data_IF_355923376206
#
_entry.id   IF_355923376206
#
_cell.length_a   1.000
_cell.length_b   1.000
_cell.length_c   1.000
_cell.angle_alpha   90.00
_cell.angle_beta   90.00
_cell.angle_gamma   90.00
#
_symmetry.space_group_name_H-M   'P 1'
#
loop_
_entity.id
_entity.type
_entity.pdbx_description
1 polymer ?
#
# COMPACT_ATOMS: atom_id res chain seq x y z
N UNK A 1 1.90 -10.95 19.99
CA UNK A 1 2.18 -10.28 18.85
C UNK A 1 2.95 -11.65 18.06
N UNK A 2 2.38 -11.73 16.78
CA UNK A 2 2.90 -13.08 16.12
C UNK A 2 4.46 -12.35 15.18
N UNK A 3 5.42 -13.37 15.38
CA UNK A 3 6.50 -12.50 14.77
C UNK A 3 6.62 -13.54 13.40
N UNK A 4 6.02 -12.48 12.36
CA UNK A 4 5.97 -12.73 11.04
C UNK A 4 4.66 -12.38 10.13
N UNK A 5 3.61 -11.74 10.90
CA UNK A 5 3.08 -11.03 10.14
C UNK A 5 3.37 -9.91 9.69
N UNK A 6 4.12 -9.04 10.52
CA UNK A 6 4.21 -7.39 10.23
C UNK A 6 5.82 -7.28 9.30
N UNK A 7 6.67 -8.94 9.43
CA UNK A 7 7.68 -8.79 8.77
C UNK A 7 6.83 -8.95 6.81
N UNK A 8 5.52 -9.49 6.95
CA UNK A 8 5.32 -10.14 5.28
C UNK A 8 4.65 -8.79 5.24
N UNK A 9 3.79 -8.48 6.50
CA UNK A 9 3.07 -7.08 5.96
C UNK A 9 3.92 -5.56 5.15
N UNK A 10 4.95 -5.36 5.76
CA UNK A 10 5.93 -4.77 5.30
C UNK A 10 6.65 -4.54 4.18
N UNK A 11 6.78 -5.93 3.70
CA UNK A 11 7.62 -6.83 2.71
C UNK A 11 6.12 -6.56 1.38
N UNK A 12 5.13 -7.17 1.78
CA UNK A 12 3.92 -6.85 1.00
C UNK A 12 3.75 -5.25 0.35
N UNK A 13 3.33 -3.79 1.32
CA UNK A 13 3.20 -2.94 1.14
C UNK A 13 4.24 -2.16 0.70
N UNK A 14 5.18 -2.47 0.64
CA UNK A 14 6.80 -2.00 -0.06
C UNK A 14 6.63 -2.37 -1.53
N UNK A 15 6.17 -3.86 -2.08
CA UNK A 15 6.20 -4.17 -3.16
C UNK A 15 4.68 -3.65 -3.84
N UNK A 16 3.68 -3.59 -3.26
CA UNK A 16 2.73 -2.95 -3.37
C UNK A 16 2.38 -1.65 -3.99
N UNK A 17 3.47 -1.07 -2.99
CA UNK A 17 3.09 0.91 -3.82
C UNK A 17 4.49 0.83 -4.35
N UNK A 18 5.39 0.37 -4.66
CA UNK A 18 6.56 -0.08 -5.95
C UNK A 18 5.37 -0.29 -7.11
N UNK A 19 4.32 -0.96 -7.24
CA UNK A 19 3.96 -1.11 -8.18
C UNK A 19 2.51 0.13 -8.91
N UNK A 20 2.22 0.36 -7.76
CA UNK A 20 0.89 1.44 -7.69
C UNK A 20 2.02 2.97 -8.24
N UNK A 21 2.87 3.14 -7.60
CA UNK A 21 3.55 4.11 -7.74
C UNK A 21 4.83 3.88 -8.99
N UNK A 22 4.21 2.91 -10.07
CA UNK A 22 5.16 2.43 -10.83
C UNK A 22 7.01 2.81 -10.91
N UNK A 23 7.41 2.40 -10.13
CA UNK A 23 8.64 2.30 -9.56
C UNK A 23 9.30 1.31 -8.79
N UNK A 24 9.57 0.58 -9.56
CA UNK A 24 9.75 -0.99 -9.24
C UNK A 24 11.22 -0.97 -8.38
N UNK A 25 11.65 -0.10 -8.42
CA UNK A 25 13.98 0.12 -8.30
C UNK A 25 13.28 0.19 -6.44
N UNK A 26 12.25 0.89 -6.20
CA UNK A 26 11.94 1.04 -4.62
C UNK A 26 11.57 0.17 -3.97
N UNK A 27 11.67 -1.48 -4.39
CA UNK A 27 11.21 -2.79 -3.27
C UNK A 27 12.56 -3.39 -3.27
N UNK A 28 13.63 -2.43 -2.11
CA UNK A 28 14.71 -2.91 -2.05
C UNK A 28 14.75 -4.22 -0.99
N UNK A 29 13.39 -4.91 -1.05
CA UNK A 29 13.85 -6.15 0.27
C UNK A 29 13.97 -5.70 1.63
N UNK A 30 14.07 -4.73 2.20
CA UNK A 30 14.01 -4.26 3.62
C UNK A 30 12.42 -4.46 4.20
N UNK A 31 12.49 -4.94 5.39
CA UNK A 31 11.65 -5.55 6.04
C UNK A 31 11.00 -4.41 7.28
N UNK A 32 12.08 -3.26 7.33
CA UNK A 32 12.12 -2.41 8.12
C UNK A 32 10.76 -0.91 7.34
N UNK A 33 9.80 -0.77 8.33
CA UNK A 33 8.83 0.79 8.32
C UNK A 33 10.57 1.73 8.18
N UNK A 34 11.03 2.16 7.33
CA UNK A 34 11.46 3.63 7.46
C UNK A 34 10.95 4.79 6.76
N UNK A 35 11.61 5.57 7.43
CA UNK A 35 11.15 6.89 6.54
C UNK A 35 10.71 6.86 4.92
N UNK A 36 11.92 6.67 4.65
CA UNK A 36 11.08 6.43 2.91
C UNK A 36 9.93 5.49 2.43
N UNK A 37 9.81 4.54 3.04
CA UNK A 37 8.23 3.86 3.05
C UNK A 37 7.21 4.91 3.53
N UNK A 38 7.39 5.33 5.00
CA UNK A 38 6.57 5.85 5.45
C UNK A 38 6.15 7.49 4.57
N UNK A 39 7.30 8.24 3.86
CA UNK A 39 7.02 8.98 3.02
C UNK A 39 5.88 8.26 1.74
N UNK A 40 6.21 7.40 1.19
CA UNK A 40 5.28 6.86 0.34
C UNK A 40 3.93 6.56 0.13
N UNK A 41 3.93 5.82 1.88
CA UNK A 41 2.13 5.60 2.23
C UNK A 41 1.95 7.03 2.67
N UNK A 42 2.44 8.21 2.82
CA UNK A 42 1.77 9.41 2.81
C UNK A 42 1.62 10.02 1.24
N UNK A 43 1.94 9.60 0.63
CA UNK A 43 1.92 10.23 -0.98
C UNK A 43 0.79 9.59 -1.63
N UNK A 44 0.40 8.12 -1.50
CA UNK A 44 -0.24 7.10 -1.45
C UNK A 44 -1.56 7.40 -1.22
N UNK A 45 -1.42 8.22 -0.13
CA UNK A 45 -3.09 7.95 1.12
C UNK A 45 -3.38 10.08 0.63
N UNK A 46 -2.33 10.57 -0.15
CA UNK A 46 -2.61 12.15 -0.57
C UNK A 46 -3.27 12.09 -1.49
N UNK A 47 -2.63 11.32 -2.80
CA UNK A 47 -3.13 10.72 -3.86
C UNK A 47 -4.69 10.20 -4.03
N UNK A 48 -4.92 9.41 -2.82
CA UNK A 48 -6.37 8.89 -2.83
C UNK A 48 -7.09 9.44 -1.70
N UNK A 49 -6.84 10.35 -1.24
CA UNK A 49 -7.67 11.50 -0.36
C UNK A 49 -8.05 10.70 0.88
N UNK A 50 -7.20 10.21 1.82
CA UNK A 50 -7.10 9.58 2.56
C UNK A 50 -6.91 9.98 3.67
N UNK A 51 -6.41 10.62 5.02
CA UNK A 51 -5.62 10.74 6.25
C UNK A 51 -4.23 10.56 5.66
N UNK A 52 -3.55 11.64 6.16
CA UNK A 52 -2.33 11.41 5.48
C UNK A 52 -1.04 11.35 6.93
N UNK A 53 -1.51 10.52 7.53
CA UNK A 53 -1.02 9.92 9.01
C UNK A 53 0.40 9.27 8.72
N UNK A 54 0.58 8.80 7.57
CA UNK A 54 1.56 7.53 7.42
C UNK A 54 1.44 5.85 7.57
N UNK A 55 0.11 6.05 8.34
CA UNK A 55 -0.08 4.65 9.21
C UNK A 55 -1.09 3.67 7.96
N UNK A 56 -0.56 2.81 7.57
CA UNK A 56 -1.71 1.83 6.96
C UNK A 56 -2.62 1.06 7.64
N UNK A 57 -3.74 1.38 7.78
CA UNK A 57 -4.58 0.91 8.99
C UNK A 57 -5.72 0.40 7.76
N UNK A 58 -7.13 -0.02 7.87
CA UNK A 58 -7.89 -0.38 6.72
C UNK A 58 -8.27 -0.27 5.49
N UNK A 59 -8.96 1.32 5.74
CA UNK A 59 -8.88 1.77 4.69
C UNK A 59 -7.76 2.16 3.55
N UNK A 60 -6.56 2.23 3.69
CA UNK A 60 -5.80 2.19 3.15
C UNK A 60 -5.54 0.93 2.19
N UNK A 61 -5.37 -0.28 3.61
CA UNK A 61 -5.24 -1.55 2.94
C UNK A 61 -6.23 -1.75 1.54
N UNK A 62 -7.79 -1.44 2.31
CA UNK A 62 -8.41 -1.20 1.58
C UNK A 62 -8.41 -0.76 -0.59
N UNK A 63 -8.04 0.12 -0.30
CA UNK A 63 -7.46 0.66 -1.54
C UNK A 63 -6.47 0.26 -1.96
N UNK A 64 -5.65 0.49 -1.67
CA UNK A 64 -4.32 -0.60 -2.18
C UNK A 64 -4.58 -1.46 -2.70
N UNK A 65 -5.49 -2.48 -1.98
CA UNK A 65 -5.90 -4.01 -3.13
C UNK A 65 -6.90 -3.45 -4.13
N UNK A 66 -7.69 -2.66 -3.99
CA UNK A 66 -8.26 -2.12 -5.36
C UNK A 66 -7.21 -2.11 -6.52
N UNK A 67 -6.42 -0.90 -5.86
CA UNK A 67 -5.40 -0.32 -6.87
C UNK A 67 -4.54 -1.67 -7.61
N UNK A 68 -3.95 -2.59 -6.68
CA UNK A 68 -3.23 -3.58 -7.42
C UNK A 68 -4.44 -4.44 -8.44
N UNK A 69 -5.41 -4.34 -8.30
CA UNK A 69 -6.28 -5.13 -9.33
C UNK A 69 -5.95 -6.34 -9.53
N UNK A 70 -5.99 -7.28 -7.94
CA UNK A 70 -5.72 -8.43 -7.93
C UNK A 70 -7.01 -8.75 -8.73
N UNK A 71 -6.33 -10.27 -10.20
CA UNK A 71 -7.59 -10.99 -10.67
C UNK A 71 -8.63 -11.35 -9.54
N UNK A 72 -9.95 -10.94 -10.17
CA UNK A 72 -11.51 -10.90 -9.77
C UNK A 72 -11.58 -9.42 -8.57
N UNK A 73 -10.94 -8.88 -8.17
CA UNK A 73 -11.21 -7.84 -7.67
C UNK A 73 -12.68 -6.87 -8.50
N UNK A 74 -13.96 -6.84 -7.71
CA UNK A 74 -15.22 -6.25 -8.44
C UNK A 74 -15.07 -4.99 -8.34
N UNK A 75 -15.08 -4.02 -9.69
CA UNK A 75 -15.34 -2.97 -8.96
C UNK A 75 -16.25 -2.09 -9.17
N UNK A 76 -16.62 -1.36 -8.32
CA UNK A 76 -17.68 -0.66 -8.07
C UNK A 76 -17.86 0.20 -9.11
N UNK A 77 -18.53 0.15 -10.34
CA UNK A 77 -18.68 0.98 -11.28
C UNK A 77 -20.03 1.82 -10.97
N UNK A 78 -19.92 3.35 -10.68
CA UNK A 78 -20.93 3.90 -10.44
C UNK A 78 -22.67 3.19 -11.73
N UNK A 79 -23.47 2.79 -11.28
CA UNK A 79 -24.58 2.69 -12.50
C UNK A 79 -24.95 4.02 -12.92
N UNK A 80 -24.78 4.21 -14.09
CA UNK A 80 -25.81 5.63 -14.70
C UNK A 80 -27.14 5.29 -15.05
#
# INVERSE_FOLDING_TARGET
>A
MIPGMEHEGISWLRSSLAWIQNEPSLNTGSSLYDAGLEARVRDYQQNRRLTIDGIVGVQTQILMNTDLALPGTPLLTRAQ
#
